data_IF_286862314660
#
_entry.id   IF_286862314660
#
_cell.length_a   1.000
_cell.length_b   1.000
_cell.length_c   1.000
_cell.angle_alpha   90.00
_cell.angle_beta   90.00
_cell.angle_gamma   90.00
#
_symmetry.space_group_name_H-M   'P 1'
#
loop_
_entity.id
_entity.type
_entity.pdbx_description
1 polymer ?
#
# COMPACT_ATOMS: atom_id res chain seq x y z
N UNK A 1 -5.56 -12.60 10.03
CA UNK A 1 -5.71 -11.02 8.97
C UNK A 1 -4.86 -11.52 8.51
N UNK A 2 -4.57 -11.46 6.93
CA UNK A 2 -3.12 -11.41 5.83
C UNK A 2 -3.48 -10.10 5.28
N UNK A 3 -2.34 -9.61 5.66
CA UNK A 3 -1.83 -8.42 5.23
C UNK A 3 -1.01 -8.13 3.36
N UNK A 4 -2.06 -7.51 2.74
CA UNK A 4 -1.81 -7.67 0.96
C UNK A 4 -0.83 -6.65 0.88
N UNK A 5 0.51 -6.29 1.12
CA UNK A 5 1.64 -5.81 1.05
C UNK A 5 1.82 -4.57 -0.48
N UNK A 6 1.71 -3.32 -0.25
CA UNK A 6 1.73 -2.87 -1.50
C UNK A 6 3.21 -2.20 -1.71
N UNK A 7 3.39 -1.81 -2.83
CA UNK A 7 5.07 -1.07 -2.74
C UNK A 7 5.69 -0.44 -1.06
N UNK A 8 7.00 -0.37 -0.91
CA UNK A 8 7.46 1.10 -0.11
C UNK A 8 7.32 1.88 -0.13
N UNK A 9 7.25 2.67 0.90
CA UNK A 9 6.19 4.20 0.56
C UNK A 9 7.91 4.49 1.15
N UNK A 10 9.19 4.49 0.79
CA UNK A 10 10.21 5.21 1.14
C UNK A 10 10.70 5.67 -0.14
N UNK A 11 10.12 4.96 -1.46
CA UNK A 11 10.15 5.29 -2.50
C UNK A 11 9.89 6.65 -3.14
N UNK A 12 9.57 7.42 -3.87
CA UNK A 12 8.69 8.07 -4.35
C UNK A 12 7.35 7.95 -5.46
N UNK A 13 7.79 6.65 -6.03
CA UNK A 13 6.86 6.25 -6.80
C UNK A 13 5.84 5.42 -6.23
N UNK A 14 4.97 5.85 -7.23
CA UNK A 14 3.48 5.09 -7.08
C UNK A 14 3.09 4.00 -7.62
N UNK A 15 2.85 2.57 -7.32
CA UNK A 15 2.54 1.83 -7.94
C UNK A 15 1.27 1.26 -8.61
N UNK A 16 1.54 1.16 -9.99
CA UNK A 16 -0.10 1.11 -11.05
C UNK A 16 -1.28 0.23 -9.97
N UNK A 17 -1.96 0.98 -10.18
CA UNK A 17 -3.09 0.10 -9.28
C UNK A 17 -3.73 -0.85 -9.50
N UNK A 18 -3.97 -1.12 -11.08
CA UNK A 18 -3.98 -2.20 -11.56
C UNK A 18 -3.23 -3.99 -11.34
N UNK A 19 -1.99 -3.08 -10.72
CA UNK A 19 -0.93 -4.25 -10.42
C UNK A 19 -1.23 -4.28 -9.13
N UNK A 20 -2.14 -3.54 -7.89
CA UNK A 20 -2.03 -3.81 -6.56
C UNK A 20 -3.54 -4.31 -6.97
N UNK A 21 -4.70 -4.29 -7.75
CA UNK A 21 -5.88 -4.79 -7.66
C UNK A 21 -5.69 -6.30 -7.96
N UNK A 22 -4.67 -6.67 -9.22
CA UNK A 22 -4.26 -8.04 -9.33
C UNK A 22 -3.98 -8.71 -8.23
N UNK A 23 -3.22 -8.12 -7.49
CA UNK A 23 -2.50 -8.84 -5.79
C UNK A 23 -3.28 -9.41 -5.41
N UNK A 24 -4.37 -8.38 -4.85
CA UNK A 24 -5.49 -8.36 -3.72
C UNK A 24 -6.34 -9.31 -4.37
N UNK A 25 -7.12 -9.23 -5.65
CA UNK A 25 -7.92 -10.50 -6.30
C UNK A 25 -6.91 -12.22 -5.97
N UNK A 26 -5.75 -11.93 -6.28
CA UNK A 26 -5.08 -13.27 -6.16
C UNK A 26 -4.56 -13.69 -4.61
N UNK A 27 -4.81 -12.64 -3.33
CA UNK A 27 -4.90 -12.99 -2.20
C UNK A 27 -5.95 -13.33 -1.63
N UNK A 28 -7.09 -12.71 -2.72
CA UNK A 28 -8.53 -12.92 -2.28
C UNK A 28 -8.49 -14.84 -2.47
N UNK A 29 -8.34 -15.17 -3.29
CA UNK A 29 -8.40 -16.51 -3.74
C UNK A 29 -7.62 -17.41 -2.91
N UNK A 30 -6.67 -17.14 -1.83
CA UNK A 30 -6.34 -17.70 -0.49
C UNK A 30 -7.37 -17.79 0.92
N UNK A 31 -7.92 -16.33 0.96
CA UNK A 31 -8.53 -16.35 2.56
C UNK A 31 -9.50 -15.37 1.78
N UNK A 32 -10.60 -15.08 2.27
CA UNK A 32 -12.11 -14.16 2.49
C UNK A 32 -11.32 -12.84 2.04
N UNK A 33 -12.27 -11.98 1.40
CA UNK A 33 -11.75 -10.40 1.40
C UNK A 33 -11.89 -9.88 2.54
N UNK A 34 -12.76 -9.96 3.29
CA UNK A 34 -12.75 -9.53 4.98
C UNK A 34 -11.96 -9.65 6.17
N UNK A 35 -10.92 -10.54 5.18
CA UNK A 35 -9.79 -10.65 6.31
C UNK A 35 -8.45 -10.36 5.95
N UNK A 36 -8.54 -9.97 4.65
CA UNK A 36 -7.23 -9.35 3.96
C UNK A 36 -7.55 -6.88 4.22
N UNK A 37 -6.19 -6.83 4.65
CA UNK A 37 -6.02 -5.42 4.62
C UNK A 37 -4.87 -4.85 3.20
N UNK A 38 -5.27 -3.53 3.05
CA UNK A 38 -4.01 -2.97 2.20
C UNK A 38 -3.30 -2.26 3.29
N UNK A 39 -1.83 -2.49 3.14
CA UNK A 39 -0.67 -1.69 3.88
C UNK A 39 0.70 -1.74 2.95
N UNK A 40 1.16 -0.74 3.33
CA UNK A 40 2.65 -0.72 2.69
C UNK A 40 3.40 -1.55 2.79
N UNK A 41 4.52 -1.81 2.11
CA UNK A 41 5.53 -2.71 2.22
C UNK A 41 6.19 -2.54 3.70
N UNK A 42 6.41 -1.28 3.66
CA UNK A 42 8.05 -0.18 5.16
C UNK A 42 6.82 0.89 5.36
N UNK A 43 7.13 0.60 6.85
CA UNK A 43 6.99 2.08 7.40
C UNK A 43 7.87 3.38 7.26
N UNK A 44 7.15 4.78 7.81
CA UNK A 44 8.08 5.99 7.62
C UNK A 44 9.46 6.16 7.87
N UNK A 45 9.82 4.99 9.49
CA UNK A 45 11.26 5.11 10.04
C UNK A 45 12.50 4.72 9.27
N UNK A 46 13.08 6.11 9.65
CA UNK A 46 14.28 6.24 8.61
C UNK A 46 15.07 5.55 9.81
N UNK A 47 16.02 4.79 8.28
CA UNK A 47 17.61 3.61 8.21
C UNK A 47 17.89 5.61 8.66
N UNK A 48 19.66 5.30 8.88
CA UNK A 48 20.75 6.17 9.22
C UNK A 48 20.93 7.47 7.91
N UNK A 49 20.58 6.60 6.67
CA UNK A 49 20.24 7.80 5.65
C UNK A 49 18.66 8.16 5.61
N UNK A 50 18.61 9.32 5.95
CA UNK A 50 17.10 9.59 6.03
C UNK A 50 16.23 9.15 4.91
N UNK A 51 15.22 9.45 4.60
CA UNK A 51 14.19 9.21 4.06
C UNK A 51 14.16 10.23 2.77
N UNK A 52 14.38 9.87 1.19
CA UNK A 52 14.51 10.56 0.30
C UNK A 52 13.12 10.95 -0.10
N UNK A 53 12.09 11.45 0.48
CA UNK A 53 10.65 11.54 0.22
C UNK A 53 10.46 13.31 1.39
N UNK A 54 10.07 14.27 0.54
CA UNK A 54 9.24 15.28 1.07
C UNK A 54 7.61 14.92 1.89
N UNK A 55 7.18 15.40 2.47
CA UNK A 55 6.21 15.03 3.61
C UNK A 55 4.96 15.21 2.51
N UNK A 56 4.78 16.20 1.25
CA UNK A 56 3.81 16.13 0.09
C UNK A 56 3.70 14.48 -0.48
N UNK A 57 4.92 13.99 -0.94
CA UNK A 57 5.35 12.71 -0.87
C UNK A 57 4.69 11.47 -0.45
N UNK A 58 5.24 11.84 1.22
CA UNK A 58 4.75 10.89 2.47
C UNK A 58 2.73 10.75 2.10
N UNK A 59 2.48 11.78 2.22
CA UNK A 59 0.85 12.68 2.19
C UNK A 59 0.23 12.00 0.69
N UNK A 60 1.01 12.11 -0.08
CA UNK A 60 0.41 11.43 -1.40
C UNK A 60 0.08 9.91 -1.38
N UNK A 61 1.36 9.04 -0.19
CA UNK A 61 1.07 7.59 -0.65
C UNK A 61 -0.09 7.29 -0.11
N UNK A 62 -0.30 8.11 1.36
CA UNK A 62 -1.22 7.31 2.20
C UNK A 62 -2.36 7.72 1.67
N UNK A 63 -2.73 8.63 0.66
CA UNK A 63 -3.70 9.17 0.33
C UNK A 63 -4.13 7.60 -0.91
N UNK A 64 -3.31 7.32 -1.38
CA UNK A 64 -2.97 6.77 -2.66
C UNK A 64 -3.61 5.38 -2.01
N UNK A 65 -2.79 4.94 -1.27
CA UNK A 65 -3.75 3.81 -0.41
C UNK A 65 -4.87 3.78 0.65
N UNK A 66 -5.34 5.07 0.77
CA UNK A 66 -6.76 4.95 1.25
C UNK A 66 -7.68 4.85 0.09
N UNK A 67 -7.33 5.15 -0.92
CA UNK A 67 -8.11 5.33 -2.28
C UNK A 67 -8.01 3.63 -2.91
N UNK A 68 -7.32 3.13 -3.13
CA UNK A 68 -7.28 1.92 -3.25
C UNK A 68 -8.34 0.90 -2.52
N UNK A 69 -8.33 1.30 -0.89
CA UNK A 69 -8.94 0.52 0.26
C UNK A 69 -10.49 0.92 0.10
N UNK A 70 -10.33 2.09 -0.22
CA UNK A 70 -12.25 2.69 -0.50
C UNK A 70 -12.86 2.04 -1.03
N UNK A 71 -12.10 2.01 -2.42
CA UNK A 71 -12.50 1.21 -3.95
C UNK A 71 -13.29 -0.09 -3.88
N UNK A 72 -12.52 -1.14 -2.07
CA UNK A 72 -12.83 -2.75 -2.54
C UNK A 72 -13.24 -2.78 -1.60
N UNK A 73 -13.10 -2.20 -0.35
CA UNK A 73 -13.85 -2.13 1.38
C UNK A 73 -15.18 -1.55 1.73
N UNK A 74 -15.72 -0.83 0.47
CA UNK A 74 -17.13 0.40 1.08
C UNK A 74 -18.20 -0.42 0.43
#
# INVERSE_FOLDING_TARGET
MKLTKINRITTGELEEKEKINARIAEAASYVPLEQLCLSPQCGFSSTKEGNILSEDEQWAKLRFVKEIADEIWT
#
